data_IF_889918724461
#
_entry.id   IF_889918724461
#
_cell.length_a   1.000
_cell.length_b   1.000
_cell.length_c   1.000
_cell.angle_alpha   90.00
_cell.angle_beta   90.00
_cell.angle_gamma   90.00
#
_symmetry.space_group_name_H-M   'P 1'
#
loop_
_entity.id
_entity.type
_entity.pdbx_description
1 polymer ?
#
# COMPACT_ATOMS: atom_id res chain seq x y z
N UNK A 1 2.80 9.95 6.41
CA UNK A 1 2.98 10.84 5.95
C UNK A 1 2.99 12.15 6.45
N UNK A 2 4.31 12.99 6.57
CA UNK A 2 4.44 13.58 7.07
C UNK A 2 5.01 14.95 6.24
N UNK A 3 3.82 16.19 6.44
CA UNK A 3 4.50 17.30 5.33
C UNK A 3 6.13 18.18 5.86
N UNK A 4 6.94 18.25 4.54
CA UNK A 4 8.05 18.56 5.03
C UNK A 4 8.32 20.14 4.38
N UNK A 5 8.38 20.68 4.99
CA UNK A 5 8.57 22.68 4.95
C UNK A 5 7.02 23.25 4.47
N UNK A 6 7.18 24.81 4.41
CA UNK A 6 6.75 25.54 4.53
C UNK A 6 5.98 25.78 2.87
N UNK A 7 6.01 25.00 2.24
CA UNK A 7 6.13 25.43 0.83
C UNK A 7 4.82 24.27 0.30
N UNK A 8 4.20 22.95 0.86
CA UNK A 8 3.49 22.21 0.82
C UNK A 8 2.13 22.85 0.75
N UNK A 9 0.83 22.44 -0.33
CA UNK A 9 -0.05 23.12 -0.42
C UNK A 9 -1.22 22.03 -0.29
N UNK A 10 -1.19 21.21 -0.89
CA UNK A 10 -1.93 19.96 -1.10
C UNK A 10 -1.49 18.40 -0.97
N UNK A 11 -2.38 17.55 0.41
CA UNK A 11 -1.59 16.64 0.32
C UNK A 11 -2.30 15.78 1.24
N UNK A 12 -2.18 14.52 -0.13
CA UNK A 12 -3.74 13.31 -0.06
C UNK A 12 -2.90 12.10 0.36
N UNK A 13 -3.14 11.01 1.14
CA UNK A 13 -3.02 9.71 1.36
C UNK A 13 -3.00 8.96 -0.15
N UNK A 14 -4.04 9.24 -0.99
CA UNK A 14 -3.88 9.17 -2.61
C UNK A 14 -3.60 10.23 -3.91
N UNK A 15 -3.68 10.88 -3.32
CA UNK A 15 -3.98 12.18 -4.48
C UNK A 15 -3.85 13.39 -4.20
N UNK A 16 -3.06 14.02 -4.54
CA UNK A 16 -3.01 15.50 -3.86
C UNK A 16 -3.53 16.17 -4.05
N UNK A 17 -4.08 17.16 -5.59
CA UNK A 17 -5.31 17.01 -5.73
C UNK A 17 -6.72 16.61 -6.77
N UNK A 18 -7.45 16.73 -6.48
CA UNK A 18 -8.52 16.11 -7.95
C UNK A 18 -9.56 16.65 -8.14
N UNK A 19 -9.63 16.79 -9.46
CA UNK A 19 -10.46 18.02 -10.50
C UNK A 19 -9.36 18.84 -11.12
N UNK A 20 -9.43 18.97 -12.54
CA UNK A 20 -8.43 19.95 -13.05
C UNK A 20 -9.53 21.03 -14.05
N UNK A 21 -9.00 22.13 -14.06
CA UNK A 21 -10.12 22.92 -14.71
C UNK A 21 -10.01 23.04 -16.28
N UNK A 22 -10.07 21.41 -16.55
CA UNK A 22 -10.25 21.15 -17.95
C UNK A 22 -11.46 21.68 -18.63
N UNK A 23 -11.74 22.54 -19.68
CA UNK A 23 -12.24 22.57 -20.84
C UNK A 23 -13.28 22.22 -21.30
N UNK A 24 -12.94 20.75 -21.11
CA UNK A 24 -13.83 19.77 -21.98
C UNK A 24 -14.75 18.83 -20.70
N UNK A 25 -15.10 19.19 -19.62
CA UNK A 25 -15.70 18.80 -18.59
C UNK A 25 -15.72 17.14 -18.43
N UNK A 26 -14.68 16.90 -18.81
CA UNK A 26 -14.12 15.45 -18.39
C UNK A 26 -14.36 15.43 -16.42
N UNK A 27 -14.54 14.58 -16.26
CA UNK A 27 -15.11 14.06 -14.94
C UNK A 27 -13.64 13.12 -14.22
N UNK A 28 -13.85 13.79 -12.97
CA UNK A 28 -11.95 12.94 -12.45
C UNK A 28 -12.57 11.94 -11.16
N UNK A 29 -12.61 11.01 -10.91
CA UNK A 29 -13.04 9.83 -10.16
C UNK A 29 -12.07 9.30 -9.38
N UNK A 30 -12.25 9.47 -8.14
CA UNK A 30 -11.39 8.51 -7.67
C UNK A 30 -12.48 7.64 -6.40
N UNK A 31 -12.29 6.29 -6.44
CA UNK A 31 -13.00 5.34 -5.96
C UNK A 31 -12.46 4.10 -5.58
N UNK A 32 -13.02 3.55 -5.04
CA UNK A 32 -12.62 1.63 -4.34
C UNK A 32 -11.26 2.33 -3.82
N UNK A 33 -10.81 3.24 -3.30
CA UNK A 33 -9.39 2.99 -2.83
C UNK A 33 -9.27 3.01 -1.29
N UNK A 34 -8.45 2.67 -0.65
CA UNK A 34 -8.28 3.01 0.68
C UNK A 34 -6.55 3.64 0.94
N UNK A 35 -6.60 3.76 2.13
CA UNK A 35 -5.76 4.93 3.22
C UNK A 35 -5.55 4.21 4.14
N UNK A 36 -4.68 3.22 4.04
CA UNK A 36 -4.35 2.62 5.75
C UNK A 36 -3.12 3.13 6.55
N UNK A 37 -2.26 4.24 6.00
CA UNK A 37 -1.36 5.21 6.65
C UNK A 37 -1.80 6.24 7.63
N UNK A 38 -0.82 6.50 8.15
CA UNK A 38 -0.76 7.81 8.82
C UNK A 38 -0.60 9.12 8.25
N UNK A 39 -1.33 9.96 8.53
CA UNK A 39 -0.92 11.69 8.40
C UNK A 39 -0.23 12.32 9.48
N UNK A 40 0.87 12.54 9.74
CA UNK A 40 1.28 13.22 10.96
C UNK A 40 1.53 14.42 10.67
N UNK A 41 0.60 15.46 11.35
CA UNK A 41 0.78 16.67 11.32
C UNK A 41 1.13 17.33 12.81
N UNK A 42 1.93 16.84 13.41
CA UNK A 42 2.20 17.21 14.82
C UNK A 42 3.83 17.85 14.39
N UNK A 43 4.25 18.05 13.51
CA UNK A 43 5.43 19.00 12.61
C UNK A 43 5.03 20.26 12.05
N UNK A 44 3.63 20.14 11.79
CA UNK A 44 3.46 21.08 11.15
C UNK A 44 2.72 22.31 12.06
N UNK A 45 3.63 23.52 12.41
CA UNK A 45 3.27 24.10 13.35
C UNK A 45 2.81 25.79 12.91
N UNK A 46 2.16 25.62 11.15
CA UNK A 46 2.04 27.15 10.71
C UNK A 46 0.49 26.88 10.76
N UNK A 47 -0.03 28.47 10.96
CA UNK A 47 -1.16 28.63 10.96
C UNK A 47 -1.84 28.68 9.39
N UNK A 48 -1.73 27.48 8.74
CA UNK A 48 -1.92 27.45 7.11
C UNK A 48 -3.58 28.06 7.11
N UNK A 49 -3.64 29.22 6.57
CA UNK A 49 -5.27 29.69 5.72
C UNK A 49 -5.78 28.62 5.00
N UNK A 50 -5.61 27.57 4.72
CA UNK A 50 -5.84 26.50 3.97
C UNK A 50 -5.10 24.79 4.88
N UNK A 51 -6.35 24.63 5.23
CA UNK A 51 -6.06 22.85 5.43
C UNK A 51 -6.08 22.79 4.01
N UNK A 52 -5.10 21.82 3.77
CA UNK A 52 -5.41 20.84 2.29
C UNK A 52 -4.69 19.38 2.42
N UNK A 53 -5.17 18.84 3.83
CA UNK A 53 -4.49 17.84 3.99
C UNK A 53 -5.69 16.66 4.12
N UNK A 54 -5.84 15.96 3.52
CA UNK A 54 -6.94 14.62 3.60
C UNK A 54 -6.29 13.06 3.09
N UNK A 55 -6.54 12.41 4.03
CA UNK A 55 -6.25 10.94 3.82
C UNK A 55 -6.16 10.27 2.55
N UNK A 56 -7.62 10.70 1.62
CA UNK A 56 -7.57 10.53 0.22
C UNK A 56 -7.54 11.10 -0.51
N UNK A 57 -7.92 12.51 -0.58
CA UNK A 57 -7.46 13.57 -1.53
C UNK A 57 -7.03 14.64 -0.96
N UNK A 58 -5.69 15.43 -1.14
CA UNK A 58 -5.47 17.18 -0.32
C UNK A 58 -6.14 17.95 -0.40
N UNK A 59 -7.22 18.28 -1.68
CA UNK A 59 -8.15 19.07 -2.11
C UNK A 59 -9.00 18.51 -3.44
N UNK A 60 -9.88 18.99 -2.99
CA UNK A 60 -11.22 18.98 -4.50
C UNK A 60 -10.47 20.39 -5.32
N UNK A 61 -10.42 20.50 -6.13
CA UNK A 61 -10.56 22.00 -6.87
C UNK A 61 -11.80 22.92 -7.04
N UNK A 62 -12.02 23.88 -6.50
CA UNK A 62 -12.74 24.75 -6.35
C UNK A 62 -13.33 24.88 -7.95
N UNK A 63 -12.87 25.53 -8.69
CA UNK A 63 -13.37 25.72 -9.81
C UNK A 63 -15.00 25.32 -9.99
N UNK A 64 -16.05 25.44 -10.50
CA UNK A 64 -17.50 25.14 -11.33
C UNK A 64 -17.50 24.23 -12.04
N UNK A 65 -16.07 24.49 -12.95
CA UNK A 65 -15.80 23.56 -13.77
C UNK A 65 -14.99 21.98 -13.78
N UNK A 66 -14.88 22.13 -12.21
CA UNK A 66 -13.75 20.54 -11.62
C UNK A 66 -15.12 19.52 -11.05
N UNK A 67 -15.27 18.98 -11.84
CA UNK A 67 -16.35 17.56 -11.52
C UNK A 67 -14.99 16.70 -10.88
N UNK A 68 -15.38 16.62 -9.48
CA UNK A 68 -14.80 15.43 -9.10
C UNK A 68 -15.24 14.37 -8.10
N UNK A 69 -15.83 13.21 -8.77
CA UNK A 69 -16.64 12.18 -7.74
C UNK A 69 -15.22 11.28 -6.70
N UNK A 70 -15.94 11.11 -5.74
CA UNK A 70 -15.58 10.49 -4.81
C UNK A 70 -16.44 9.49 -4.32
N UNK A 71 -16.42 7.75 -4.43
CA UNK A 71 -16.85 7.06 -4.45
C UNK A 71 -16.25 5.40 -3.52
N UNK A 72 -16.62 5.36 -2.74
CA UNK A 72 -16.47 3.65 -1.88
C UNK A 72 -15.23 4.22 -0.89
N UNK A 73 -14.57 5.29 -1.02
CA UNK A 73 -12.96 5.19 -0.64
C UNK A 73 -13.24 4.88 1.21
N UNK A 74 -12.00 4.56 1.99
CA UNK A 74 -12.13 4.17 2.83
C UNK A 74 -10.69 4.72 3.37
N UNK A 75 -10.48 5.39 4.87
CA UNK A 75 -9.19 5.80 5.61
C UNK A 75 -8.75 5.03 6.63
N UNK A 76 -7.38 4.77 7.37
CA UNK A 76 -7.68 4.63 8.51
C UNK A 76 -7.87 6.20 9.30
N UNK A 77 -8.68 6.01 10.34
CA UNK A 77 -8.94 7.37 11.29
C UNK A 77 -7.35 7.91 11.75
N UNK A 78 -7.48 8.69 11.59
CA UNK A 78 -6.42 9.99 12.15
C UNK A 78 -6.53 11.22 12.41
N UNK A 79 -6.68 11.77 13.72
CA UNK A 79 -6.75 12.67 14.74
C UNK A 79 -6.31 13.62 13.42
N UNK A 80 -7.59 14.83 13.57
CA UNK A 80 -7.52 16.11 12.70
C UNK A 80 -7.63 15.83 11.71
N UNK A 81 -7.46 14.87 11.16
CA UNK A 81 -7.34 14.27 9.19
C UNK A 81 -8.86 13.86 9.01
N UNK A 82 -9.62 14.44 7.60
CA UNK A 82 -10.24 14.00 7.14
C UNK A 82 -10.27 13.23 5.72
N UNK A 83 -11.00 12.55 4.87
CA UNK A 83 -10.70 12.14 3.68
C UNK A 83 -10.69 13.17 2.77
N UNK A 84 -11.23 14.36 2.28
CA UNK A 84 -10.50 15.50 1.69
C UNK A 84 -10.91 17.15 2.42
N UNK A 85 -9.71 18.02 2.64
CA UNK A 85 -9.93 18.57 3.12
C UNK A 85 -10.92 19.92 3.11
N UNK A 86 -11.32 19.92 1.60
CA UNK A 86 -12.56 21.21 1.27
C UNK A 86 -14.08 20.37 0.67
N UNK A 87 -14.08 18.95 0.82
CA UNK A 87 -14.67 18.09 -0.08
C UNK A 87 -15.22 17.03 1.72
N UNK A 88 -16.82 16.97 1.95
CA UNK A 88 -17.33 15.74 2.65
C UNK A 88 -17.44 15.08 2.01
N UNK A 89 -17.62 13.98 2.36
CA UNK A 89 -17.99 12.20 2.04
C UNK A 89 -17.34 11.96 0.76
N UNK A 90 -15.56 12.06 0.61
CA UNK A 90 -14.80 11.48 -0.15
C UNK A 90 -14.11 10.50 0.66
N UNK A 91 -14.61 10.11 1.52
CA UNK A 91 -14.04 8.95 2.09
C UNK A 91 -14.82 8.53 3.67
N UNK A 92 -14.72 6.95 3.88
CA UNK A 92 -15.49 6.45 5.25
C UNK A 92 -13.80 6.14 6.13
N UNK A 93 -14.24 6.91 6.89
CA UNK A 93 -13.15 6.40 8.34
C UNK A 93 -13.24 5.17 8.79
N UNK A 94 -11.99 4.43 9.35
CA UNK A 94 -11.98 3.32 9.95
C UNK A 94 -11.15 3.05 10.73
N UNK A 95 -11.10 1.91 11.97
CA UNK A 95 -10.04 1.72 12.37
C UNK A 95 -8.98 0.51 11.79
N UNK A 96 -7.73 1.03 12.03
CA UNK A 96 -7.00 0.08 11.24
C UNK A 96 -7.10 -1.40 11.42
N UNK A 97 -7.46 -1.48 12.74
CA UNK A 97 -8.00 -3.04 13.71
C UNK A 97 -8.96 -3.35 12.26
N UNK A 98 -9.62 -2.44 12.46
CA UNK A 98 -11.19 -3.09 11.57
C UNK A 98 -10.54 -3.16 9.75
N UNK A 99 -9.74 -2.30 8.92
CA UNK A 99 -9.24 -3.05 8.16
C UNK A 99 -8.33 -3.71 7.72
N UNK A 100 -7.87 -4.61 8.80
CA UNK A 100 -7.23 -5.83 9.26
C UNK A 100 -7.90 -7.04 8.88
N UNK A 101 -9.36 -6.86 9.10
CA UNK A 101 -10.49 -7.97 9.25
C UNK A 101 -11.13 -8.39 7.74
N UNK A 102 -11.22 -9.23 7.58
CA UNK A 102 -12.32 -10.60 6.84
C UNK A 102 -13.69 -9.40 6.28
N UNK A 103 -14.18 -8.56 7.18
CA UNK A 103 -15.03 -8.01 7.19
C UNK A 103 -15.21 -6.67 6.07
N UNK A 104 -14.07 -6.12 6.67
CA UNK A 104 -13.30 -4.86 5.55
C UNK A 104 -12.91 -5.53 4.12
N UNK A 105 -12.18 -6.17 4.00
CA UNK A 105 -12.34 -6.70 2.62
C UNK A 105 -13.39 -7.29 2.02
N UNK A 106 -14.72 -7.81 2.82
CA UNK A 106 -15.71 -7.86 1.85
C UNK A 106 -16.42 -6.47 1.35
N UNK A 107 -16.32 -5.58 2.43
CA UNK A 107 -16.70 -4.07 2.09
C UNK A 107 -15.88 -3.52 1.17
N UNK A 108 -15.10 -3.49 1.11
CA UNK A 108 -14.54 -2.69 -0.22
C UNK A 108 -14.76 -3.91 -1.24
N UNK A 109 -14.76 -4.70 -1.24
CA UNK A 109 -14.71 -5.81 -2.63
C UNK A 109 -15.80 -5.76 -3.30
N UNK A 110 -17.39 -5.80 -2.11
CA UNK A 110 -18.57 -5.59 -2.50
C UNK A 110 -19.12 -4.25 -3.29
N UNK A 111 -17.85 -2.98 -2.41
CA UNK A 111 -17.98 -1.72 -3.45
C UNK A 111 -17.56 -1.97 -4.73
N UNK A 112 -16.75 -2.83 -4.99
CA UNK A 112 -15.91 -3.26 -6.38
C UNK A 112 -14.51 -3.27 -6.63
N UNK A 113 -13.75 -3.48 -5.14
CA UNK A 113 -12.65 -3.15 -5.32
C UNK A 113 -11.63 -4.10 -5.39
N UNK A 114 -10.67 -4.24 -6.11
CA UNK A 114 -9.89 -5.36 -6.70
C UNK A 114 -9.04 -5.89 -5.69
N UNK A 115 -9.13 -6.17 -4.58
CA UNK A 115 -7.90 -6.46 -3.16
C UNK A 115 -7.67 -8.06 -3.18
N UNK A 116 -6.92 -8.33 -2.92
CA UNK A 116 -6.95 -9.59 -2.03
C UNK A 116 -6.53 -9.61 -0.45
N UNK A 117 -7.73 -10.37 0.20
CA UNK A 117 -7.53 -10.95 1.70
C UNK A 117 -5.97 -11.29 2.08
N UNK A 118 -5.70 -10.82 2.99
CA UNK A 118 -4.84 -11.32 3.78
C UNK A 118 -5.16 -11.31 5.67
N UNK A 119 -5.10 -12.65 5.95
CA UNK A 119 -5.69 -12.33 7.36
C UNK A 119 -4.73 -11.25 8.45
N UNK A 120 -4.85 -10.95 9.16
CA UNK A 120 -4.27 -10.03 9.95
C UNK A 120 -3.68 -8.75 9.21
N UNK A 121 -3.59 -8.82 7.61
CA UNK A 121 -2.91 -7.44 6.93
C UNK A 121 -4.19 -6.42 6.66
N UNK A 122 -4.44 -5.15 6.07
CA UNK A 122 -4.90 -4.90 5.72
C UNK A 122 -5.22 -5.10 3.60
N UNK A 123 -6.19 -5.08 3.23
CA UNK A 123 -6.05 -6.01 1.81
C UNK A 123 -5.11 -5.02 0.80
N UNK A 124 -4.76 -6.34 0.29
CA UNK A 124 -3.73 -5.79 -0.77
C UNK A 124 -4.20 -6.06 -2.26
N UNK A 125 -2.91 -5.41 -2.81
CA UNK A 125 -3.33 -4.88 -4.35
C UNK A 125 -3.04 -6.46 -5.26
N UNK A 126 -3.77 -6.97 -6.45
CA UNK A 126 -3.44 -8.14 -6.65
C UNK A 126 -1.98 -8.10 -7.74
N UNK A 127 -1.68 -9.10 -7.68
CA UNK A 127 -0.43 -8.60 -8.15
C UNK A 127 1.05 -7.98 -7.95
N UNK A 128 0.85 -7.46 -6.90
CA UNK A 128 2.13 -6.38 -6.43
C UNK A 128 3.00 -7.92 -5.91
N UNK A 129 3.83 -7.38 -7.00
CA UNK A 129 5.06 -8.38 -6.37
C UNK A 129 6.50 -7.93 -5.65
N UNK A 130 6.85 -8.51 -4.96
CA UNK A 130 8.18 -7.63 -3.98
C UNK A 130 9.83 -8.44 -4.47
N UNK A 131 10.30 -7.87 -4.34
CA UNK A 131 11.98 -7.91 -4.87
C UNK A 131 12.18 -9.03 -3.79
N UNK A 132 12.88 -10.26 -4.03
CA UNK A 132 13.63 -11.28 -3.00
C UNK A 132 14.64 -11.56 -2.93
N UNK A 133 15.83 -11.29 -2.37
CA UNK A 133 17.34 -11.24 -2.48
C UNK A 133 17.11 -12.82 -1.66
N UNK A 134 17.68 -13.76 -2.00
CA UNK A 134 18.36 -15.21 -1.29
C UNK A 134 19.98 -15.40 -1.41
N UNK A 135 20.52 -15.59 0.02
CA UNK A 135 21.53 -15.54 0.15
C UNK A 135 22.06 -16.94 0.57
N UNK A 136 22.56 -18.05 0.62
CA UNK A 136 23.20 -18.83 1.09
C UNK A 136 24.65 -19.00 1.66
N UNK A 137 24.69 -19.33 2.79
CA UNK A 137 26.25 -19.53 3.34
C UNK A 137 26.45 -21.03 3.82
N UNK A 138 27.79 -21.08 3.93
CA UNK A 138 28.71 -20.01 3.03
C UNK A 138 28.91 -20.02 2.06
N UNK A 139 29.23 -18.87 1.13
CA UNK A 139 29.19 -18.82 0.10
C UNK A 139 30.22 -19.49 -0.70
N UNK A 140 29.37 -19.80 -2.03
CA UNK A 140 30.10 -20.83 -2.44
C UNK A 140 29.96 -22.28 -2.71
N UNK A 141 29.16 -22.68 -2.29
CA UNK A 141 28.43 -24.13 -2.57
C UNK A 141 27.99 -24.19 -3.79
N UNK A 142 28.88 -25.11 -3.95
CA UNK A 142 29.06 -26.07 -5.64
C UNK A 142 27.25 -26.74 -5.48
N UNK A 143 26.67 -26.66 -6.92
CA UNK A 143 25.78 -27.34 -7.11
C UNK A 143 24.21 -26.75 -6.42
N UNK A 144 24.62 -25.42 -5.89
CA UNK A 144 23.35 -25.10 -5.00
C UNK A 144 22.32 -24.28 -5.34
N UNK A 145 21.23 -24.75 -5.28
CA UNK A 145 19.78 -24.84 -6.05
C UNK A 145 19.12 -24.18 -5.13
N UNK A 146 18.32 -23.41 -5.57
CA UNK A 146 17.41 -22.56 -4.41
C UNK A 146 15.78 -22.78 -5.43
N UNK A 147 14.95 -23.70 -4.87
CA UNK A 147 13.38 -23.22 -5.39
C UNK A 147 12.56 -23.17 -4.76
N UNK A 148 11.44 -22.23 -4.87
CA UNK A 148 10.38 -21.62 -4.15
C UNK A 148 9.17 -21.97 -4.53
N UNK A 149 8.36 -22.12 -4.08
CA UNK A 149 6.72 -23.20 -4.71
C UNK A 149 7.49 -24.30 -5.68
N UNK A 150 8.61 -24.69 -5.66
CA UNK A 150 8.44 -25.68 -6.11
C UNK A 150 9.47 -25.30 -7.50
N UNK A 151 9.43 -24.51 -8.05
CA UNK A 151 10.54 -22.95 -8.90
C UNK A 151 11.73 -22.84 -8.35
N UNK A 152 12.07 -23.51 -9.64
CA UNK A 152 13.63 -22.62 -9.28
C UNK A 152 13.87 -21.59 -9.84
N UNK A 153 15.31 -20.70 -8.70
CA UNK A 153 15.23 -19.62 -8.62
C UNK A 153 16.92 -19.39 -8.68
N UNK A 154 17.52 -18.27 -8.75
CA UNK A 154 18.76 -17.89 -8.37
C UNK A 154 18.88 -17.29 -7.20
N UNK A 155 19.60 -16.04 -6.86
CA UNK A 155 19.96 -15.50 -5.97
C UNK A 155 18.19 -14.25 -5.46
N UNK A 156 17.60 -14.46 -6.55
CA UNK A 156 16.50 -13.31 -6.95
C UNK A 156 15.11 -14.07 -7.47
N UNK A 157 13.82 -13.39 -6.40
CA UNK A 157 12.81 -13.79 -7.61
C UNK A 157 11.47 -12.60 -7.03
N UNK A 158 10.74 -12.51 -8.29
CA UNK A 158 10.05 -11.40 -7.64
C UNK A 158 8.45 -12.28 -7.36
N UNK A 159 7.97 -11.87 -5.55
CA UNK A 159 6.88 -12.80 -5.14
C UNK A 159 5.86 -11.79 -4.49
N UNK A 160 4.75 -12.01 -4.76
CA UNK A 160 3.68 -11.77 -3.94
C UNK A 160 3.74 -11.70 -2.53
N UNK A 161 2.97 -10.94 -1.77
CA UNK A 161 2.98 -11.16 -0.10
C UNK A 161 2.20 -12.64 0.20
N UNK A 162 3.02 -13.41 0.69
CA UNK A 162 2.43 -14.81 1.16
C UNK A 162 3.41 -15.39 2.01
N UNK A 163 3.38 -16.97 2.04
CA UNK A 163 4.58 -17.91 2.71
C UNK A 163 4.36 -18.43 1.66
N UNK A 164 5.56 -18.84 1.47
CA UNK A 164 6.00 -19.78 0.44
C UNK A 164 7.58 -20.97 0.85
N UNK A 165 6.82 -22.50 0.27
CA UNK A 165 8.02 -23.19 0.85
C UNK A 165 9.15 -23.19 0.16
N UNK A 166 10.13 -23.69 0.82
CA UNK A 166 11.42 -23.11 -0.03
C UNK A 166 12.26 -24.53 -0.05
N UNK A 167 12.87 -25.35 -0.90
CA UNK A 167 14.01 -26.43 -0.82
C UNK A 167 14.83 -25.83 -1.51
N UNK A 168 16.11 -25.94 -0.31
CA UNK A 168 17.69 -25.54 -1.09
C UNK A 168 18.18 -26.72 -0.84
N UNK A 169 19.30 -27.11 -2.00
CA UNK A 169 20.15 -28.14 -2.49
C UNK A 169 21.39 -27.82 -2.65
N UNK A 170 22.43 -28.48 -2.30
CA UNK A 170 23.80 -27.98 -2.66
C UNK A 170 24.49 -29.65 -2.65
N UNK A 171 25.81 -29.93 -3.36
CA UNK A 171 26.32 -31.17 -3.66
C UNK A 171 26.97 -31.34 -2.23
N UNK A 172 26.70 -32.67 -1.21
CA UNK A 172 26.87 -33.40 -0.61
C UNK A 172 26.69 -32.61 0.67
N UNK A 173 25.08 -31.50 0.90
CA UNK A 173 24.58 -30.95 1.52
C UNK A 173 23.81 -31.88 1.97
N UNK A 174 22.70 -31.60 3.10
CA UNK A 174 21.60 -32.18 3.24
C UNK A 174 20.75 -30.89 2.61
N UNK A 175 19.78 -31.92 2.33
CA UNK A 175 18.66 -30.92 1.47
C UNK A 175 17.88 -30.09 2.78
N UNK A 176 18.11 -28.82 2.54
CA UNK A 176 17.14 -27.58 3.63
C UNK A 176 15.59 -27.63 3.26
N UNK A 177 14.69 -27.93 3.59
CA UNK A 177 13.42 -27.46 3.47
C UNK A 177 13.08 -26.39 4.65
N UNK A 178 12.31 -25.17 4.22
CA UNK A 178 11.94 -24.20 5.06
C UNK A 178 10.81 -23.12 4.54
N UNK A 179 10.30 -21.97 4.85
CA UNK A 179 9.22 -21.77 4.06
C UNK A 179 10.38 -20.10 4.24
N UNK A 180 9.61 -18.95 4.14
CA UNK A 180 9.31 -17.99 3.94
C UNK A 180 8.32 -17.11 4.06
N UNK A 181 8.18 -15.86 4.63
CA UNK A 181 7.10 -14.99 4.29
C UNK A 181 7.40 -13.76 3.61
N UNK A 182 6.68 -13.36 2.47
CA UNK A 182 6.75 -12.12 2.21
C UNK A 182 5.66 -11.30 2.72
N UNK A 183 6.44 -10.11 3.67
CA UNK A 183 5.09 -8.87 3.90
C UNK A 183 4.86 -7.80 2.89
N UNK A 184 3.58 -7.18 2.94
CA UNK A 184 3.61 -5.89 2.09
C UNK A 184 4.14 -4.46 2.21
N UNK A 185 4.70 -4.97 3.85
CA UNK A 185 5.29 -3.52 4.75
C UNK A 185 6.39 -3.13 3.92
N UNK A 186 7.28 -4.21 3.35
CA UNK A 186 8.51 -3.95 2.84
C UNK A 186 8.97 -4.15 1.29
N UNK A 187 8.91 -3.42 1.19
CA UNK A 187 9.21 -2.80 -0.84
C UNK A 187 10.56 -4.27 -1.37
N UNK A 188 11.62 -4.47 -0.29
CA UNK A 188 12.47 -5.46 -0.60
C UNK A 188 12.88 -6.35 0.27
N UNK A 189 12.83 -7.63 0.20
CA UNK A 189 13.11 -8.43 1.10
C UNK A 189 14.45 -9.14 0.89
N UNK A 190 15.53 -9.81 2.37
CA UNK A 190 16.18 -10.55 1.83
C UNK A 190 16.45 -11.86 2.82
N UNK A 191 16.67 -12.90 2.61
CA UNK A 191 16.82 -14.25 2.84
C UNK A 191 18.22 -14.97 3.15
N UNK A 192 18.28 -15.18 4.44
CA UNK A 192 19.84 -15.87 4.19
C UNK A 192 19.58 -17.16 5.06
N UNK A 193 19.93 -18.27 4.69
CA UNK A 193 20.22 -19.63 5.05
C UNK A 193 21.56 -20.07 4.93
N UNK A 194 21.32 -20.60 6.18
CA UNK A 194 22.57 -21.69 6.64
C UNK A 194 22.68 -23.23 6.57
#
# INVERSE_FOLDING_TARGET
>A
LTPLGKGITDMGGIVGVVGTNSKDGSDNTVSHCYFGGEIDLTQYTATLPYKRFGAIAGKKDSSDKALATFENNFFAETENVSACANKDGAGTAKTIEYMKTEDFYNEISAAGGIYRFSQGETPLLPNVKYSVFFTVTPSGLTGAVIKVNGQETANFAELEAGTYPVEITADNCETLNTEITITADTATHTQTFT
#
